data_IF_958617944082
#
_entry.id   IF_958617944082
#
_cell.length_a   1.000
_cell.length_b   1.000
_cell.length_c   1.000
_cell.angle_alpha   90.00
_cell.angle_beta   90.00
_cell.angle_gamma   90.00
#
_symmetry.space_group_name_H-M   'P 1'
#
loop_
_entity.id
_entity.type
_entity.pdbx_description
1 polymer ?
#
# COMPACT_ATOMS: atom_id res chain seq x y z
N UNK A 1 -2.12 -38.15 27.58
CA UNK A 1 -3.10 -36.93 27.19
C UNK A 1 -1.99 -36.03 27.03
N UNK A 2 -1.97 -35.25 25.70
CA UNK A 2 -1.00 -34.83 25.34
C UNK A 2 -0.59 -33.05 25.98
N UNK A 3 0.16 -32.59 25.77
CA UNK A 3 1.21 -31.35 26.69
C UNK A 3 0.91 -30.21 25.59
N UNK A 4 0.40 -30.64 24.12
CA UNK A 4 0.07 -29.79 23.11
C UNK A 4 -1.08 -29.16 23.61
N UNK A 5 -2.53 -30.02 23.81
CA UNK A 5 -3.27 -29.06 23.91
C UNK A 5 -3.63 -27.98 24.91
N UNK A 6 -2.83 -28.10 26.22
CA UNK A 6 -2.95 -26.55 26.59
C UNK A 6 -2.10 -25.46 26.75
N UNK A 7 -1.27 -25.13 25.72
CA UNK A 7 -0.43 -24.12 25.29
C UNK A 7 -1.46 -23.24 23.83
N UNK A 8 -2.31 -23.50 23.68
CA UNK A 8 -2.99 -23.03 22.51
C UNK A 8 -4.26 -21.85 23.11
N UNK A 9 -4.18 -21.94 24.15
CA UNK A 9 -5.29 -20.88 24.90
C UNK A 9 -4.43 -19.26 25.18
N UNK A 10 -3.75 -18.92 24.40
CA UNK A 10 -3.35 -17.61 24.77
C UNK A 10 -4.67 -16.69 24.99
N UNK A 11 -4.90 -16.17 26.12
CA UNK A 11 -5.63 -15.12 26.08
C UNK A 11 -5.86 -13.64 25.79
N UNK A 12 -4.64 -13.28 24.94
CA UNK A 12 -4.26 -12.12 23.58
C UNK A 12 -4.54 -12.90 22.12
N UNK A 13 -4.99 -14.07 21.86
CA UNK A 13 -5.58 -14.17 20.52
C UNK A 13 -4.01 -14.48 19.79
N UNK A 14 -2.73 -14.65 20.19
CA UNK A 14 -1.28 -14.98 20.15
C UNK A 14 -1.28 -16.41 19.72
N UNK A 15 -0.73 -16.89 18.65
CA UNK A 15 -0.89 -18.17 18.10
C UNK A 15 0.83 -18.25 18.17
N UNK A 16 1.08 -19.48 18.45
CA UNK A 16 2.33 -20.35 18.38
C UNK A 16 2.35 -21.18 17.37
N UNK A 17 3.46 -20.46 16.17
CA UNK A 17 3.42 -21.23 14.79
C UNK A 17 4.78 -21.92 14.45
N UNK A 18 4.49 -23.38 14.39
CA UNK A 18 6.01 -23.92 13.84
C UNK A 18 6.03 -23.32 12.52
N UNK A 19 7.59 -22.77 12.13
CA UNK A 19 8.12 -22.77 10.73
C UNK A 19 8.48 -23.43 10.02
N UNK A 20 8.39 -23.80 8.65
CA UNK A 20 9.25 -24.80 8.40
C UNK A 20 10.77 -24.96 8.43
N UNK A 21 11.10 -24.10 9.03
CA UNK A 21 12.44 -24.16 9.51
C UNK A 21 12.59 -24.75 11.12
N UNK A 22 11.51 -25.29 11.22
CA UNK A 22 11.68 -25.85 12.90
C UNK A 22 11.26 -25.01 14.02
N UNK A 23 11.37 -23.61 13.62
CA UNK A 23 11.10 -22.21 14.61
C UNK A 23 10.22 -22.17 15.00
N UNK A 24 9.55 -21.93 16.35
CA UNK A 24 8.27 -21.63 16.84
C UNK A 24 8.09 -19.84 16.86
N UNK A 25 7.00 -19.58 16.37
CA UNK A 25 7.19 -18.04 15.85
C UNK A 25 5.57 -17.72 16.54
N UNK A 26 5.88 -16.97 17.20
CA UNK A 26 4.62 -16.16 18.07
C UNK A 26 3.72 -15.29 17.09
N UNK A 27 2.90 -15.38 16.70
CA UNK A 27 1.83 -14.17 15.75
C UNK A 27 1.09 -13.53 16.51
N UNK A 28 1.71 -12.10 16.57
CA UNK A 28 0.92 -11.07 17.37
C UNK A 28 -0.81 -11.76 17.25
N UNK A 29 -1.75 -11.44 18.42
CA UNK A 29 -3.18 -11.72 17.99
C UNK A 29 -3.75 -10.51 17.68
N UNK A 30 -4.64 -10.25 17.23
CA UNK A 30 -5.59 -9.15 17.13
C UNK A 30 -5.90 -8.58 18.85
N UNK A 31 -5.94 -7.33 18.98
CA UNK A 31 -6.91 -7.33 20.20
C UNK A 31 -8.10 -7.60 20.57
N UNK A 32 -8.78 -7.40 21.27
CA UNK A 32 -10.31 -7.81 21.19
C UNK A 32 -10.85 -6.06 20.73
N UNK A 33 -9.95 -5.03 21.59
CA UNK A 33 -10.55 -3.47 21.07
C UNK A 33 -10.07 -2.94 19.73
N UNK A 34 -8.85 -3.91 19.32
CA UNK A 34 -8.71 -3.80 17.36
C UNK A 34 -9.87 -4.33 17.07
N UNK A 35 -10.23 -5.73 17.13
CA UNK A 35 -11.80 -6.25 16.78
C UNK A 35 -13.01 -5.64 16.54
N UNK A 36 -12.99 -5.04 17.70
CA UNK A 36 -14.48 -4.98 17.76
C UNK A 36 -14.33 -3.24 17.10
N UNK A 37 -13.61 -2.52 16.87
CA UNK A 37 -13.29 -0.97 16.11
C UNK A 37 -13.46 -1.67 14.78
N UNK A 38 -12.50 -2.86 14.19
CA UNK A 38 -13.02 -3.65 12.85
C UNK A 38 -14.50 -3.81 12.27
N UNK A 39 -14.88 -4.31 13.65
CA UNK A 39 -16.70 -4.97 13.42
C UNK A 39 -17.22 -3.64 13.07
N UNK A 40 -17.06 -2.68 13.86
CA UNK A 40 -17.95 -1.53 13.91
C UNK A 40 -18.43 -0.64 12.67
N UNK A 41 -16.71 -0.18 12.07
CA UNK A 41 -16.13 -0.21 11.11
C UNK A 41 -16.78 -1.04 9.45
N UNK A 42 -16.81 -2.13 10.07
CA UNK A 42 -17.43 -3.02 9.05
C UNK A 42 -19.37 -2.99 8.78
N UNK A 43 -19.83 -3.19 10.66
CA UNK A 43 -21.42 -2.57 10.15
C UNK A 43 -21.58 -1.23 9.86
N UNK A 44 -21.17 -0.05 10.13
CA UNK A 44 -21.65 1.46 9.44
C UNK A 44 -20.98 1.15 7.71
N UNK A 45 -20.02 0.93 7.03
CA UNK A 45 -19.47 0.70 6.18
C UNK A 45 -20.19 0.43 5.10
N UNK A 46 -20.73 -1.45 5.57
CA UNK A 46 -21.04 -2.82 5.28
C UNK A 46 -19.94 -3.10 4.05
N UNK A 47 -20.10 -3.58 3.49
CA UNK A 47 -19.27 -4.82 2.23
C UNK A 47 -19.13 -3.58 1.31
N UNK A 48 -17.72 -3.57 0.90
CA UNK A 48 -17.26 -2.54 -0.17
C UNK A 48 -16.82 -3.44 -1.26
N UNK A 49 -17.85 -3.20 -2.09
CA UNK A 49 -17.45 -3.64 -3.87
C UNK A 49 -16.38 -2.36 -4.33
N UNK A 50 -14.92 -3.11 -4.78
CA UNK A 50 -14.20 -2.39 -5.54
C UNK A 50 -14.65 -3.02 -6.58
N UNK A 51 -15.24 -1.53 -7.54
CA UNK A 51 -15.39 -1.10 -9.19
C UNK A 51 -14.20 -1.55 -9.89
N UNK A 52 -14.10 -1.52 -11.23
CA UNK A 52 -12.93 -1.65 -11.97
C UNK A 52 -11.90 -0.74 -11.57
N UNK A 53 -12.07 0.91 -11.53
CA UNK A 53 -11.39 2.16 -12.41
C UNK A 53 -11.25 2.68 -10.33
N UNK A 54 -11.63 2.01 -9.36
CA UNK A 54 -11.21 2.31 -7.84
C UNK A 54 -9.99 2.30 -7.17
N UNK A 55 -8.92 1.91 -8.13
CA UNK A 55 -7.52 2.47 -7.76
C UNK A 55 -7.29 3.72 -8.45
N UNK A 56 -7.69 4.17 -9.59
CA UNK A 56 -7.24 5.00 -10.43
C UNK A 56 -8.22 6.12 -9.77
N UNK A 57 -9.12 6.01 -9.22
CA UNK A 57 -9.97 6.95 -8.32
C UNK A 57 -9.54 7.11 -7.26
N UNK A 58 -9.10 5.99 -6.06
CA UNK A 58 -8.42 6.22 -5.24
C UNK A 58 -6.71 7.12 -5.23
N UNK A 59 -5.98 6.84 -6.34
CA UNK A 59 -4.97 7.78 -6.25
C UNK A 59 -5.39 9.24 -6.68
N UNK A 60 -6.42 9.47 -7.42
CA UNK A 60 -6.94 11.12 -8.00
C UNK A 60 -7.68 11.99 -6.75
N UNK A 61 -8.06 11.08 -5.74
CA UNK A 61 -9.05 11.31 -4.83
C UNK A 61 -7.58 11.90 -3.19
N UNK A 62 -6.41 10.86 -3.31
CA UNK A 62 -5.68 11.29 -2.29
C UNK A 62 -4.80 12.26 -2.73
N UNK A 63 -4.85 12.41 -4.62
CA UNK A 63 -3.45 13.70 -5.30
C UNK A 63 -4.21 15.27 -4.75
N UNK A 64 -5.82 14.98 -5.27
CA UNK A 64 -6.54 16.32 -5.30
C UNK A 64 -6.31 16.53 -3.14
N UNK A 65 -6.75 15.67 -2.48
CA UNK A 65 -6.53 15.80 -1.32
C UNK A 65 -5.35 16.73 -0.78
N UNK A 66 -4.09 16.24 -0.99
CA UNK A 66 -2.61 16.37 -0.99
C UNK A 66 -2.77 17.97 -2.08
N UNK A 67 -3.07 17.93 -2.91
CA UNK A 67 -3.06 19.61 -3.65
C UNK A 67 -3.66 20.59 -3.00
N UNK A 68 -4.62 20.05 -2.41
CA UNK A 68 -5.43 21.02 -1.85
C UNK A 68 -5.20 21.50 0.39
N UNK A 69 -4.31 20.92 0.32
CA UNK A 69 -3.34 21.24 1.80
C UNK A 69 -2.92 22.43 1.67
N UNK A 70 -2.50 22.72 2.18
CA UNK A 70 -1.85 24.42 2.48
C UNK A 70 -0.12 24.04 2.30
N UNK A 71 0.85 24.72 1.67
CA UNK A 71 2.26 24.46 1.22
C UNK A 71 2.84 23.98 2.54
N UNK A 72 3.07 24.84 4.00
CA UNK A 72 3.11 24.08 5.28
C UNK A 72 3.00 23.15 5.80
N UNK A 73 1.40 22.76 5.04
CA UNK A 73 1.21 21.57 5.73
C UNK A 73 1.67 20.53 4.69
N UNK A 74 2.14 20.37 3.54
CA UNK A 74 2.34 19.30 2.46
C UNK A 74 4.29 19.31 2.77
N UNK A 75 4.84 19.84 3.47
CA UNK A 75 6.48 20.19 4.20
C UNK A 75 6.46 18.43 4.74
N UNK A 76 7.22 17.98 4.16
CA UNK A 76 7.53 16.71 4.46
C UNK A 76 6.76 15.46 4.26
N UNK A 77 5.45 15.87 3.92
CA UNK A 77 3.82 14.98 3.18
C UNK A 77 3.87 14.37 2.36
N UNK A 78 4.08 13.04 1.89
CA UNK A 78 3.29 12.49 0.31
C UNK A 78 1.80 12.35 0.66
N UNK A 79 1.51 12.36 -0.78
CA UNK A 79 -0.27 11.56 -0.79
C UNK A 79 0.02 9.88 -0.87
N UNK A 80 0.47 9.74 -0.87
CA UNK A 80 1.08 7.89 -0.39
C UNK A 80 2.32 7.88 0.82
N UNK A 81 2.03 6.43 1.26
CA UNK A 81 3.20 6.28 2.01
C UNK A 81 4.13 5.23 1.53
N UNK A 82 5.14 6.19 1.02
CA UNK A 82 6.35 5.34 0.18
C UNK A 82 7.26 4.27 1.22
N UNK A 83 6.81 4.26 1.89
CA UNK A 83 7.37 3.48 3.20
C UNK A 83 6.61 2.06 3.34
N UNK A 84 5.07 1.85 3.14
CA UNK A 84 4.26 1.20 3.27
C UNK A 84 3.93 0.47 1.81
N UNK A 85 4.49 -0.87 2.19
CA UNK A 85 4.42 -1.71 0.82
C UNK A 85 2.58 -2.11 0.56
N UNK A 86 1.74 -1.97 1.10
CA UNK A 86 0.61 -2.22 0.73
C UNK A 86 0.52 -1.23 -0.05
N UNK A 87 0.62 0.66 -0.17
CA UNK A 87 0.26 1.46 -0.52
C UNK A 87 1.26 1.87 -1.85
N UNK A 88 2.21 1.54 -1.47
CA UNK A 88 3.11 1.18 -3.30
C UNK A 88 2.44 0.34 -3.89
N UNK A 89 2.17 -1.10 -3.52
CA UNK A 89 1.93 -1.78 -4.42
C UNK A 89 0.40 -1.32 -5.19
N UNK A 90 -0.18 -0.29 -4.12
CA UNK A 90 -1.81 -0.20 -4.72
C UNK A 90 -1.27 1.00 -5.64
N UNK A 91 0.32 2.11 -5.71
CA UNK A 91 0.34 2.82 -6.58
C UNK A 91 0.93 2.22 -8.14
N UNK A 92 1.77 1.01 -8.03
CA UNK A 92 2.08 0.41 -9.50
C UNK A 92 0.63 -0.66 -9.93
N UNK A 93 -0.15 -0.90 -9.18
CA UNK A 93 -1.13 -1.67 -9.54
C UNK A 93 -1.95 -0.52 -10.46
N UNK A 94 -1.97 0.77 -10.08
CA UNK A 94 -2.84 1.76 -10.86
C UNK A 94 -2.18 2.16 -11.95
N UNK A 95 -0.55 2.78 -11.76
CA UNK A 95 0.09 2.61 -12.97
C UNK A 95 -0.14 1.41 -14.36
N UNK A 96 0.12 0.16 -13.60
CA UNK A 96 -0.52 -0.85 -14.75
C UNK A 96 -1.32 -0.98 -15.26
N UNK A 97 -2.48 -0.49 -14.50
CA UNK A 97 -4.10 -0.41 -15.38
C UNK A 97 -4.46 0.27 -16.45
N UNK A 98 -4.08 1.51 -15.61
CA UNK A 98 -3.82 2.47 -17.01
C UNK A 98 -2.60 2.13 -18.22
N UNK A 99 -1.65 1.45 -17.88
CA UNK A 99 -0.89 1.28 -19.10
C UNK A 99 -1.66 0.34 -20.01
N UNK A 100 -2.42 -1.21 -19.20
CA UNK A 100 -3.30 -1.81 -19.68
C UNK A 100 -4.15 -1.93 -20.85
N UNK A 101 -5.19 -0.60 -20.20
CA UNK A 101 -6.14 0.45 -20.56
C UNK A 101 -5.50 1.04 -21.87
N UNK A 102 -4.38 1.50 -22.27
CA UNK A 102 -4.15 2.20 -23.39
C UNK A 102 -3.89 3.57 -23.04
N UNK A 103 -4.06 3.83 -22.07
CA UNK A 103 -3.99 5.35 -21.29
C UNK A 103 -2.75 5.87 -20.69
N UNK A 104 -1.80 5.58 -21.92
CA UNK A 104 0.00 6.24 -21.79
C UNK A 104 0.37 7.54 -21.58
N UNK A 105 -0.49 8.46 -21.52
CA UNK A 105 -0.68 9.79 -21.24
C UNK A 105 -0.78 10.13 -19.74
N UNK A 106 -1.84 9.32 -19.36
CA UNK A 106 -2.39 9.73 -18.05
C UNK A 106 -1.10 8.86 -16.77
N UNK A 107 -0.77 7.45 -17.63
CA UNK A 107 0.30 6.76 -17.00
C UNK A 107 1.63 7.47 -16.99
N UNK A 108 1.84 7.99 -18.13
CA UNK A 108 3.06 8.84 -18.07
C UNK A 108 3.00 10.18 -17.27
N UNK A 109 2.12 10.92 -17.17
CA UNK A 109 1.85 11.97 -15.92
C UNK A 109 2.13 11.77 -15.05
N UNK A 110 1.24 10.63 -14.23
CA UNK A 110 1.07 10.23 -12.61
C UNK A 110 3.02 9.70 -12.81
N UNK A 111 3.94 8.86 -13.39
CA UNK A 111 4.95 8.66 -13.27
C UNK A 111 6.34 9.39 -13.24
N UNK A 112 5.76 10.76 -14.03
CA UNK A 112 6.85 12.06 -13.86
C UNK A 112 6.47 12.38 -12.59
N UNK A 113 4.92 12.58 -12.01
CA UNK A 113 4.64 12.96 -10.72
C UNK A 113 5.51 12.37 -9.79
N UNK A 114 5.01 10.92 -9.70
CA UNK A 114 6.49 9.80 -8.66
C UNK A 114 7.62 10.13 -8.73
N UNK A 115 7.78 10.04 -9.67
CA UNK A 115 10.01 10.15 -9.98
C UNK A 115 10.03 11.94 -9.59
N UNK A 116 9.32 12.83 -9.41
CA UNK A 116 9.84 14.08 -9.00
C UNK A 116 9.59 13.78 -7.32
N UNK A 117 9.33 13.03 -6.59
CA UNK A 117 9.23 12.98 -5.43
C UNK A 117 10.68 13.12 -4.99
N UNK A 118 10.86 14.49 -4.29
CA UNK A 118 12.34 14.08 -3.56
C UNK A 118 12.39 14.92 -2.33
N UNK A 119 12.62 13.46 -1.40
CA UNK A 119 12.91 13.33 0.03
C UNK A 119 14.41 12.51 0.64
N UNK A 120 14.64 13.58 0.85
CA UNK A 120 16.13 12.80 0.97
C UNK A 120 16.24 12.08 2.19
N UNK A 121 15.46 11.71 3.07
CA UNK A 121 15.56 10.91 4.35
C UNK A 121 14.78 9.84 3.51
N UNK A 122 14.03 9.61 2.79
CA UNK A 122 13.19 8.12 2.04
C UNK A 122 14.04 7.89 0.94
N UNK A 123 14.91 8.57 0.16
CA UNK A 123 15.88 8.03 -0.62
C UNK A 123 16.68 7.32 -0.05
N UNK A 124 17.27 7.15 1.07
CA UNK A 124 17.98 6.07 1.64
C UNK A 124 17.67 4.79 1.63
N UNK A 125 16.29 5.00 1.31
CA UNK A 125 15.33 3.61 1.77
C UNK A 125 15.27 2.81 0.70
N UNK A 126 16.32 1.50 0.99
CA UNK A 126 15.89 0.35 -0.65
C UNK A 126 14.52 0.30 -0.90
N UNK A 127 13.88 0.05 0.01
CA UNK A 127 11.98 0.11 -0.68
C UNK A 127 11.32 1.18 -1.32
N UNK A 128 11.97 2.13 -1.41
CA UNK A 128 11.40 3.38 -2.33
C UNK A 128 12.35 3.52 -3.38
N UNK A 129 13.70 2.94 -3.30
CA UNK A 129 14.59 3.20 -4.66
C UNK A 129 13.69 1.81 -5.17
N UNK A 130 13.51 0.62 -4.85
CA UNK A 130 12.94 -0.13 -5.64
C UNK A 130 11.83 -0.37 -6.34
N UNK A 131 10.47 1.43 -5.52
CA UNK A 131 9.31 1.45 -5.77
C UNK A 131 9.97 2.55 -7.25
N UNK A 132 10.90 3.38 -6.98
CA UNK A 132 11.11 4.78 -8.07
C UNK A 132 11.67 3.79 -9.23
N UNK A 133 12.52 2.49 -9.19
CA UNK A 133 12.72 1.98 -10.25
C UNK A 133 11.76 0.93 -10.89
N UNK A 134 10.52 0.47 -10.46
CA UNK A 134 9.56 0.01 -10.73
C UNK A 134 8.69 1.16 -11.48
N UNK A 135 8.69 2.23 -11.13
CA UNK A 135 7.74 3.05 -11.68
C UNK A 135 8.77 3.85 -12.98
N UNK A 136 10.07 3.89 -12.89
CA UNK A 136 10.87 4.29 -14.05
C UNK A 136 10.64 2.56 -15.20
N UNK A 137 10.42 1.95 -14.98
CA UNK A 137 9.98 0.49 -15.71
C UNK A 137 8.74 0.94 -16.52
N UNK A 138 7.97 1.19 -15.91
CA UNK A 138 7.01 1.41 -16.23
C UNK A 138 6.78 2.77 -17.48
N UNK A 139 7.14 3.71 -16.88
CA UNK A 139 7.63 4.99 -17.50
C UNK A 139 7.84 4.89 -19.06
N UNK A 140 8.93 3.59 -18.82
CA UNK A 140 10.04 3.67 -20.44
C UNK A 140 9.32 2.74 -20.92
N UNK A 141 8.28 1.81 -20.20
CA UNK A 141 7.14 1.22 -21.07
C UNK A 141 5.87 2.22 -21.91
N UNK A 142 5.91 2.93 -20.84
CA UNK A 142 4.67 3.86 -21.93
C UNK A 142 5.55 5.07 -22.65
N UNK A 143 6.73 5.44 -22.82
CA UNK A 143 7.08 5.97 -23.62
C UNK A 143 7.07 5.46 -25.07
N UNK A 144 7.62 4.45 -24.99
CA UNK A 144 7.74 3.13 -26.25
C UNK A 144 6.85 3.14 -27.29
N UNK A 145 5.46 3.58 -26.14
CA UNK A 145 3.49 3.29 -27.05
C UNK A 145 3.46 4.69 -27.09
N UNK A 146 3.60 5.82 -26.79
CA UNK A 146 3.37 7.04 -27.07
C UNK A 146 3.79 7.89 -28.26
N UNK A 147 5.31 7.07 -28.71
CA UNK A 147 5.93 7.50 -29.70
C UNK A 147 5.05 6.78 -31.07
#
# INVERSE_FOLDING_TARGET
MSTLESQLKSTDGSVLVKTSTGKIKVRKGQTEEAFLEQKQQFLETGPQINDYNWLIEDYDKRLEKFTQLAPEERKGKHFFDPLNKVDTEKIIRCLNLLYYEKRYDECLQRCHFLIGIEDADIEKNKKFQLFKSDVASIKSACELKSS
#
